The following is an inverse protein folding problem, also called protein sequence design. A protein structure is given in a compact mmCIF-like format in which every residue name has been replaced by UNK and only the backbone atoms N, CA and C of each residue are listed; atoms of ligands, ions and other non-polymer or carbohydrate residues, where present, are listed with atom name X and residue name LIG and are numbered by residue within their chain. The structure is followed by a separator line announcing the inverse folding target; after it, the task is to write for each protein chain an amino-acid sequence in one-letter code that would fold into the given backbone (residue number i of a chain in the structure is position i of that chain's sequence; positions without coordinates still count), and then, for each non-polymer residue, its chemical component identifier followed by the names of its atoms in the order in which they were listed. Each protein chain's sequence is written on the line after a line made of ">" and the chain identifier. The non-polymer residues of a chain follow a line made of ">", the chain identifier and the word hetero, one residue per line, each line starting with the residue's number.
data_IF_491456156528
#
_entry.id   IF_491456156528
#
_cell.length_a   1.000
_cell.length_b   1.000
_cell.length_c   1.000
_cell.angle_alpha   90.00
_cell.angle_beta   90.00
_cell.angle_gamma   90.00
#
_symmetry.space_group_name_H-M   'P 1'
#
loop_
_entity.id
_entity.type
_entity.pdbx_description
1 polymer ?
#
# COMPACT_ATOMS: atom_id res chain seq x y z
N UNK A 1 -1.58 -3.00 -25.36
CA UNK A 1 -2.63 -3.50 -24.80
C UNK A 1 -3.00 -3.24 -23.85
N UNK A 2 -4.28 -2.77 -23.07
CA UNK A 2 -5.05 -2.77 -22.31
C UNK A 2 -4.36 -3.21 -21.10
N UNK A 3 -3.86 -2.26 -19.77
CA UNK A 3 -3.66 -3.20 -18.51
C UNK A 3 -4.77 -3.81 -18.03
N UNK A 4 -5.01 -5.09 -17.77
CA UNK A 4 -5.93 -5.18 -16.74
C UNK A 4 -5.52 -5.88 -15.48
N UNK A 5 -5.61 -5.67 -14.71
CA UNK A 5 -4.76 -5.43 -13.41
C UNK A 5 -5.68 -6.91 -12.69
N UNK A 6 -4.50 -8.15 -12.22
CA UNK A 6 -4.96 -9.17 -11.43
C UNK A 6 -5.65 -9.13 -10.44
N UNK A 7 -6.42 -9.80 -9.67
CA UNK A 7 -7.05 -10.18 -8.17
C UNK A 7 -6.07 -9.94 -7.47
N UNK A 8 -6.17 -8.80 -6.53
CA UNK A 8 -5.29 -8.35 -5.19
C UNK A 8 -5.89 -9.70 -4.27
N UNK A 9 -5.16 -10.44 -3.15
CA UNK A 9 -5.61 -11.26 -2.19
C UNK A 9 -5.45 -9.73 -0.95
N UNK A 10 -5.38 -8.90 -1.33
CA UNK A 10 -5.66 -7.51 -0.14
C UNK A 10 -7.16 -7.21 0.72
N UNK A 11 -8.20 -7.31 -0.74
CA UNK A 11 -9.54 -7.53 0.07
C UNK A 11 -10.12 -8.44 0.30
N UNK A 12 -9.52 -9.44 0.67
CA UNK A 12 -9.68 -10.82 1.35
C UNK A 12 -9.07 -10.86 2.28
N UNK A 13 -8.32 -9.94 2.92
CA UNK A 13 -7.07 -10.04 4.52
C UNK A 13 -7.76 -8.72 5.27
N UNK A 14 -7.83 -7.54 4.51
CA UNK A 14 -8.30 -6.41 5.17
C UNK A 14 -10.01 -6.38 5.87
N UNK A 15 -10.18 -5.57 6.60
CA UNK A 15 -11.61 -5.60 6.55
C UNK A 15 -12.77 -5.20 5.73
N UNK A 16 -13.64 -6.15 5.47
CA UNK A 16 -14.65 -6.36 4.66
C UNK A 16 -15.51 -4.72 4.24
N UNK A 17 -15.65 -3.98 5.59
CA UNK A 17 -16.01 -2.89 5.45
C UNK A 17 -15.11 -1.44 4.41
N UNK A 18 -13.70 -2.00 4.93
CA UNK A 18 -12.88 -1.25 4.13
C UNK A 18 -13.23 -0.37 2.68
N UNK A 19 -13.16 0.78 2.54
CA UNK A 19 -13.22 1.26 1.19
C UNK A 19 -11.70 1.45 0.33
N UNK A 20 -11.73 1.98 -0.74
CA UNK A 20 -10.62 2.22 -1.34
C UNK A 20 -10.78 3.63 -2.43
N UNK A 21 -9.73 3.64 -2.43
CA UNK A 21 -9.05 4.73 -3.44
C UNK A 21 -8.01 4.52 -4.33
N UNK A 22 -8.57 4.54 -5.76
CA UNK A 22 -7.54 3.95 -6.55
C UNK A 22 -7.43 5.01 -7.78
N UNK A 23 -5.98 4.79 -7.66
CA UNK A 23 -5.17 5.90 -8.24
C UNK A 23 -4.36 5.42 -9.45
N UNK A 24 -4.09 6.09 -10.69
CA UNK A 24 -3.70 5.88 -12.23
C UNK A 24 -2.26 6.12 -11.84
N UNK A 25 -1.32 5.29 -11.38
CA UNK A 25 0.00 5.54 -11.33
C UNK A 25 0.84 5.86 -12.87
N UNK A 26 0.22 5.78 -13.75
CA UNK A 26 0.68 5.49 -15.34
C UNK A 26 0.52 7.14 -15.97
N UNK A 27 -0.42 8.24 -15.33
CA UNK A 27 -0.36 9.74 -15.51
C UNK A 27 0.80 10.50 -14.30
N UNK A 28 1.05 11.78 -14.88
CA UNK A 28 1.56 12.28 -13.81
C UNK A 28 1.01 12.67 -12.93
N UNK A 29 -0.55 13.47 -13.39
CA UNK A 29 -1.74 13.80 -12.57
C UNK A 29 -2.18 12.74 -11.18
N UNK A 30 -2.30 11.31 -12.15
CA UNK A 30 -2.98 9.85 -10.76
C UNK A 30 -1.31 10.42 -9.54
N UNK A 31 -0.13 10.07 -10.00
CA UNK A 31 1.03 9.75 -9.43
C UNK A 31 1.00 11.05 -8.47
N UNK A 32 1.08 12.50 -8.52
CA UNK A 32 0.90 13.47 -7.69
C UNK A 32 -0.70 13.28 -6.58
N UNK A 33 -1.55 12.85 -7.04
CA UNK A 33 -2.79 13.10 -6.32
C UNK A 33 -2.47 11.19 -5.07
N UNK A 34 -1.75 10.50 -5.74
CA UNK A 34 -1.54 9.23 -4.98
C UNK A 34 -0.18 10.10 -3.99
N UNK A 35 0.70 10.72 -4.33
CA UNK A 35 1.46 11.27 -3.32
C UNK A 35 1.18 12.30 -2.59
N UNK A 36 0.35 13.09 -3.10
CA UNK A 36 -0.12 14.05 -2.35
C UNK A 36 -1.00 13.46 -1.09
N UNK A 37 -2.00 12.54 -1.16
CA UNK A 37 -2.33 11.87 -0.03
C UNK A 37 -1.67 11.29 0.96
N UNK A 38 -0.42 10.90 0.76
CA UNK A 38 0.55 10.65 1.51
C UNK A 38 1.09 12.04 2.15
N UNK A 39 1.72 12.64 1.48
CA UNK A 39 1.89 14.09 1.91
C UNK A 39 1.09 14.70 3.30
N UNK A 40 -0.16 14.70 2.74
CA UNK A 40 -0.88 15.36 3.63
C UNK A 40 -1.59 14.21 4.99
N UNK A 41 -1.13 12.90 4.90
CA UNK A 41 -0.67 12.34 6.02
C UNK A 41 -0.18 12.52 7.32
N UNK A 42 0.70 13.49 7.46
CA UNK A 42 1.35 14.47 7.71
C UNK A 42 2.60 13.54 8.53
N UNK A 43 3.11 12.78 7.17
CA UNK A 43 4.02 12.01 7.45
C UNK A 43 5.08 12.17 6.42
N UNK A 44 6.57 12.44 6.66
CA UNK A 44 7.70 12.08 5.03
C UNK A 44 7.59 11.01 4.58
N UNK A 45 7.65 9.80 5.22
CA UNK A 45 7.44 8.65 4.83
C UNK A 45 6.26 7.89 5.22
N UNK A 46 5.61 6.96 4.85
CA UNK A 46 4.45 6.35 5.63
C UNK A 46 5.39 5.16 6.06
N UNK A 47 4.67 4.94 7.11
CA UNK A 47 4.60 3.67 9.15
C UNK A 47 3.85 2.54 7.97
N UNK A 48 4.89 1.33 7.92
CA UNK A 48 3.79 0.08 7.48
C UNK A 48 4.32 -1.07 8.38
N UNK A 49 3.61 -1.99 8.84
CA UNK A 49 3.92 -3.24 9.86
C UNK A 49 4.75 -4.27 9.18
N UNK A 50 4.02 -4.37 7.82
CA UNK A 50 4.80 -5.61 6.97
C UNK A 50 4.35 -5.17 5.91
N UNK A 51 5.02 -6.48 4.75
CA UNK A 51 4.55 -6.43 3.46
C UNK A 51 3.88 -7.64 2.87
N UNK A 52 3.50 -7.55 1.98
CA UNK A 52 3.50 -8.87 0.81
C UNK A 52 3.26 -8.32 -0.75
N UNK A 53 4.16 -9.79 -1.49
CA UNK A 53 4.85 -9.36 -2.38
C UNK A 53 3.61 -10.69 -3.93
N UNK A 54 2.63 -10.13 -3.88
CA UNK A 54 2.21 -10.94 -4.74
C UNK A 54 2.79 -10.82 -6.30
N UNK A 55 4.08 -12.38 -6.90
CA UNK A 55 4.16 -12.53 -8.04
C UNK A 55 2.94 -12.80 -8.63
N UNK A 56 2.75 -12.97 -10.22
CA UNK A 56 2.25 -13.85 -10.97
C UNK A 56 2.34 -15.08 -11.46
N UNK A 57 3.22 -16.11 -10.36
CA UNK A 57 3.78 -17.13 -10.52
C UNK A 57 3.40 -18.01 -9.04
N UNK A 58 1.81 -17.76 -8.17
CA UNK A 58 1.24 -18.08 -7.22
C UNK A 58 2.10 -17.77 -6.04
N UNK A 59 3.47 -17.81 -6.10
CA UNK A 59 4.44 -17.43 -4.92
C UNK A 59 4.23 -16.38 -4.17
N UNK A 60 3.27 -16.64 -3.40
CA UNK A 60 2.88 -14.85 -2.05
C UNK A 60 3.97 -15.20 -1.49
N UNK A 61 5.09 -13.79 -0.97
CA UNK A 61 6.24 -13.94 -0.01
C UNK A 61 5.27 -12.64 1.23
N UNK A 62 5.22 -13.28 1.88
CA UNK A 62 5.02 -12.41 3.39
C UNK A 62 6.22 -11.96 4.18
N UNK A 63 6.06 -10.60 4.75
CA UNK A 63 7.08 -9.95 5.67
C UNK A 63 6.25 -9.35 6.80
N UNK A 64 6.23 -9.87 8.13
CA UNK A 64 6.15 -8.49 9.05
C UNK A 64 6.89 -8.27 9.42
N UNK A 65 8.11 -7.78 8.73
CA UNK A 65 8.93 -6.71 9.24
C UNK A 65 8.31 -5.47 8.68
N UNK A 66 8.51 -4.08 9.81
CA UNK A 66 8.22 -3.04 9.19
C UNK A 66 8.97 -2.14 8.27
N UNK A 67 8.71 -1.62 7.76
CA UNK A 67 9.09 -0.88 6.50
C UNK A 67 8.81 0.84 6.65
N UNK A 68 9.59 1.29 6.20
CA UNK A 68 9.21 3.03 5.43
C UNK A 68 8.44 2.89 3.94
N UNK A 69 7.75 3.43 3.49
CA UNK A 69 7.44 3.59 2.32
C UNK A 69 7.81 5.33 2.10
N UNK A 70 8.37 5.29 0.83
CA UNK A 70 9.48 6.33 0.26
C UNK A 70 8.65 7.05 -1.02
N UNK A 71 8.11 8.27 -0.88
CA UNK A 71 7.64 8.59 -2.26
C UNK A 71 8.03 9.63 -3.08
N UNK A 72 9.17 9.39 -3.98
CA UNK A 72 9.95 10.33 -5.09
C UNK A 72 9.35 10.92 -6.26
N UNK A 73 9.54 12.14 -6.98
CA UNK A 73 9.15 12.19 -8.13
C UNK A 73 9.19 10.69 -9.61
N UNK A 74 10.28 10.25 -9.25
CA UNK A 74 9.95 8.94 -10.28
C UNK A 74 10.21 7.47 -9.67
N UNK A 75 10.22 7.28 -8.56
CA UNK A 75 10.84 6.33 -8.46
C UNK A 75 9.79 6.10 -6.93
N UNK A 76 9.62 4.57 -5.73
CA UNK A 76 9.13 4.58 -4.63
C UNK A 76 10.08 3.57 -4.28
N UNK A 77 10.43 3.96 -2.67
CA UNK A 77 10.96 2.62 -2.22
C UNK A 77 10.46 2.09 -1.03
N UNK A 78 11.28 0.99 -0.25
CA UNK A 78 10.74 0.16 1.03
C UNK A 78 12.25 0.41 1.60
N UNK A 79 12.08 0.54 2.55
CA UNK A 79 13.38 0.74 3.31
C UNK A 79 13.23 0.46 5.24
N UNK A 80 13.94 0.02 5.79
CA UNK A 80 14.02 -0.28 7.02
C UNK A 80 13.79 1.14 7.81
N UNK A 81 12.42 0.83 8.84
CA UNK A 81 12.38 2.15 9.70
C UNK A 81 13.23 3.22 10.44
N UNK A 82 13.59 4.25 9.68
CA UNK A 82 14.36 5.66 10.19
C UNK A 82 15.69 5.17 9.70
N UNK A 83 15.81 4.34 9.13
CA UNK A 83 17.14 4.09 7.86
C UNK A 83 17.07 4.70 7.11
N UNK A 84 18.08 5.55 6.80
CA UNK A 84 17.97 6.98 5.63
C UNK A 84 19.05 6.32 4.37
N UNK A 85 19.52 5.55 4.57
CA UNK A 85 20.81 4.58 3.56
C UNK A 85 20.80 3.14 3.23
N UNK A 86 19.85 2.69 3.48
CA UNK A 86 19.09 1.00 3.39
C UNK A 86 18.06 0.97 2.70
N UNK A 87 17.64 0.41 1.19
CA UNK A 87 16.49 -0.11 1.15
C UNK A 87 16.28 -1.81 0.81
N UNK A 88 15.08 -2.17 1.52
CA UNK A 88 14.82 -3.17 0.86
C UNK A 88 14.63 -3.47 -0.39
N UNK A 89 13.75 -2.61 -1.41
CA UNK A 89 13.77 -2.77 -2.82
C UNK A 89 13.24 -1.24 -3.34
N UNK A 90 13.58 -1.22 -4.52
CA UNK A 90 13.19 -0.23 -5.42
C UNK A 90 11.99 -0.33 -5.86
N UNK A 91 11.10 0.25 -6.07
CA UNK A 91 9.48 0.00 -7.16
C UNK A 91 9.89 1.41 -8.23
N UNK A 92 10.20 1.03 -9.45
CA UNK A 92 10.41 2.17 -10.08
C UNK A 92 9.26 2.51 -10.50
N UNK A 93 8.63 3.74 -11.01
CA UNK A 93 7.40 4.51 -11.33
C UNK A 93 7.46 3.86 -12.76
N UNK A 94 8.16 3.34 -13.27
CA UNK A 94 8.03 3.05 -14.80
C UNK A 94 7.13 1.96 -15.25
N UNK A 95 7.46 0.80 -14.12
CA UNK A 95 6.99 -0.85 -14.03
C UNK A 95 5.45 -0.10 -13.13
N UNK A 96 4.96 0.50 -12.23
CA UNK A 96 4.07 1.02 -11.69
C UNK A 96 2.52 1.59 -12.38
N UNK A 97 1.36 0.75 -12.43
CA UNK A 97 0.44 1.09 -12.76
C UNK A 97 -0.66 1.79 -12.31
N UNK A 98 -1.16 0.62 -11.47
CA UNK A 98 -2.81 1.19 -10.15
C UNK A 98 -2.00 1.12 -8.87
N UNK A 99 -2.60 2.22 -7.95
CA UNK A 99 -2.57 2.09 -6.56
C UNK A 99 -3.96 1.77 -6.00
N UNK A 100 -4.04 1.02 -5.05
CA UNK A 100 -5.25 0.86 -4.02
C UNK A 100 -5.01 1.11 -2.55
N UNK A 101 -5.30 2.45 -2.49
CA UNK A 101 -5.40 2.85 -0.61
C UNK A 101 -6.32 2.29 0.06
N UNK A 102 -6.37 1.41 0.85
CA UNK A 102 -7.49 0.61 1.62
C UNK A 102 -7.79 1.34 3.12
N UNK A 103 -8.87 1.89 3.32
CA UNK A 103 -8.81 2.48 4.81
C UNK A 103 -10.22 2.36 5.15
N UNK A 104 -10.49 2.33 6.66
CA UNK A 104 -11.67 2.20 7.57
C UNK A 104 -12.60 3.61 6.46
N UNK A 105 -13.81 2.91 6.25
CA UNK A 105 -15.04 3.91 6.27
C UNK A 105 -15.66 4.45 7.83
N UNK A 106 -15.73 5.29 7.97
CA UNK A 106 -16.66 5.62 9.09
C UNK A 106 -18.03 5.22 8.78
N UNK A 107 -18.66 5.27 9.99
CA UNK A 107 -20.38 4.62 10.15
C UNK A 107 -21.09 5.99 9.42
N UNK A 108 -21.99 5.33 8.47
CA UNK A 108 -23.02 6.57 7.94
C UNK A 108 -22.36 7.46 6.99
N UNK A 109 -21.12 7.03 6.93
CA UNK A 109 -20.92 8.01 5.33
C UNK A 109 -21.65 6.96 3.96
N UNK A 110 -22.36 7.88 3.23
CA UNK A 110 -22.43 7.35 2.24
C UNK A 110 -21.57 7.55 0.75
N UNK A 111 -21.42 6.96 -0.16
CA UNK A 111 -20.83 7.10 -1.49
C UNK A 111 -20.31 8.62 -1.96
N UNK A 112 -21.13 9.52 -2.12
CA UNK A 112 -20.65 10.93 -2.73
C UNK A 112 -20.10 11.43 -1.23
N UNK A 113 -20.38 11.51 -0.26
CA UNK A 113 -19.11 11.51 0.78
C UNK A 113 -17.59 11.29 0.57
N UNK A 114 -17.50 10.70 -0.39
CA UNK A 114 -15.89 10.01 -0.19
C UNK A 114 -15.32 10.66 -1.10
N UNK A 115 -16.03 11.60 -2.38
CA UNK A 115 -15.29 12.50 -3.23
C UNK A 115 -14.25 13.14 -2.41
N UNK A 116 -13.18 13.42 -2.97
CA UNK A 116 -11.88 14.54 -1.93
C UNK A 116 -12.12 13.70 -0.50
N UNK A 117 -12.55 12.87 0.03
CA UNK A 117 -12.20 12.48 1.73
C UNK A 117 -10.60 11.60 1.40
N UNK A 118 -10.23 12.29 2.25
CA UNK A 118 -8.86 12.08 2.44
C UNK A 118 -8.56 11.13 4.39
N UNK A 119 -8.23 9.68 4.14
CA UNK A 119 -8.76 8.97 5.29
C UNK A 119 -7.55 9.53 6.10
N UNK A 120 -7.90 9.95 7.75
CA UNK A 120 -6.76 9.90 8.36
C UNK A 120 -5.71 8.80 8.28
N UNK A 121 -4.59 8.87 9.01
CA UNK A 121 -3.24 7.76 8.91
C UNK A 121 -4.07 6.97 9.77
N UNK A 122 -4.55 6.51 11.10
CA UNK A 122 -4.87 5.58 11.62
C UNK A 122 -6.18 4.83 11.12
N UNK A 123 -7.02 4.61 9.93
CA UNK A 123 -7.47 4.63 9.34
C UNK A 123 -6.94 3.44 8.07
N UNK A 124 -5.82 3.82 7.80
CA UNK A 124 -5.26 2.63 7.14
C UNK A 124 -5.48 1.92 7.31
N UNK A 125 -6.03 0.78 6.40
CA UNK A 125 -5.61 -0.76 6.58
C UNK A 125 -3.83 -1.24 5.76
N UNK A 126 -4.37 -0.92 4.37
CA UNK A 126 -3.11 -1.26 3.14
C UNK A 126 -3.03 -0.32 2.06
N UNK A 127 -1.97 -1.07 1.33
CA UNK A 127 -2.28 -0.05 0.28
C UNK A 127 -0.85 -0.95 -0.27
N UNK A 128 -2.31 -1.50 -1.60
CA UNK A 128 -1.34 -2.20 -2.98
C UNK A 128 -0.91 -1.46 -4.13
N UNK A 129 0.15 -1.84 -4.54
CA UNK A 129 1.09 -1.55 -6.12
C UNK A 129 0.97 -2.30 -7.05
N UNK A 130 0.38 -1.67 -8.40
CA UNK A 130 0.16 -3.39 -9.09
C UNK A 130 1.25 -2.13 -9.82
N UNK A 131 2.61 -3.29 -10.58
CA UNK A 131 3.61 -3.07 -11.43
C UNK A 131 3.65 -4.70 -12.59
N UNK A 132 4.06 -3.27 -13.51
CA UNK A 132 4.15 -4.62 -14.89
C UNK A 132 5.58 -4.61 -15.26
N UNK A 133 6.44 -5.65 -15.95
CA UNK A 133 7.45 -5.45 -16.61
C UNK A 133 7.16 -5.13 -17.82
N UNK A 134 8.32 -5.47 -18.52
CA UNK A 134 8.45 -5.24 -20.04
C UNK A 134 7.87 -6.59 -20.85
N UNK A 135 8.14 -7.61 -19.92
CA UNK A 135 7.29 -8.88 -20.64
C UNK A 135 5.92 -8.99 -20.28
N UNK A 136 4.99 -8.11 -19.55
CA UNK A 136 4.07 -8.14 -19.29
C UNK A 136 3.18 -8.51 -18.21
N UNK A 137 4.66 -9.36 -16.97
CA UNK A 137 4.66 -10.12 -16.30
C UNK A 137 3.73 -8.71 -14.70
N UNK A 138 2.89 -9.11 -14.33
CA UNK A 138 2.50 -8.86 -13.30
C UNK A 138 2.89 -8.76 -11.58
N UNK A 139 3.18 -8.20 -11.05
CA UNK A 139 3.31 -8.39 -9.75
C UNK A 139 2.56 -7.24 -8.99
N UNK A 140 2.16 -8.08 -7.88
CA UNK A 140 1.34 -6.79 -6.52
C UNK A 140 2.04 -6.56 -5.41
N UNK A 141 2.38 -5.52 -4.98
CA UNK A 141 3.33 -4.94 -3.85
C UNK A 141 2.11 -4.28 -2.87
N UNK A 142 2.23 -5.18 -1.92
CA UNK A 142 0.88 -4.64 -0.63
C UNK A 142 1.81 -4.00 1.20
N UNK A 143 1.47 -2.46 1.26
CA UNK A 143 2.26 -2.71 2.71
C UNK A 143 1.04 -2.55 3.29
N UNK A 144 0.97 -3.22 4.39
CA UNK A 144 0.28 -3.19 5.75
C UNK A 144 0.25 -2.78 6.55
N UNK A 145 -0.56 -2.10 6.81
CA UNK A 145 -0.87 -1.23 8.45
C UNK A 145 -1.23 -2.15 9.82
N UNK A 146 -2.31 -2.74 8.93
CA UNK A 146 -2.85 -4.26 9.81
C UNK A 146 -4.03 -5.04 9.24
N UNK A 147 -3.54 -6.14 9.15
CA UNK A 147 -4.36 -7.69 8.78
C UNK A 147 -3.81 -8.61 9.41
N UNK A 148 -4.49 -9.92 9.40
CA UNK A 148 -4.83 -11.09 10.07
C UNK A 148 -4.57 -12.01 8.77
N UNK A 149 -3.21 -12.58 8.12
CA UNK A 149 -3.31 -13.23 7.06
C UNK A 149 -3.10 -14.59 7.35
N UNK A 150 -3.75 -15.68 6.63
CA UNK A 150 -3.45 -16.93 6.50
C UNK A 150 -2.95 -17.51 5.26
N UNK A 151 -1.62 -17.89 5.10
CA UNK A 151 -1.06 -18.94 3.91
C UNK A 151 -0.44 -20.24 4.23
N UNK A 152 -0.71 -20.91 3.47
CA UNK A 152 0.08 -22.43 3.19
C UNK A 152 0.36 -23.01 4.65
N UNK A 153 -0.86 -22.78 5.63
CA UNK A 153 -0.56 -23.60 7.24
C UNK A 153 -0.30 -22.70 7.95
N UNK A 154 0.63 -21.39 8.08
CA UNK A 154 0.62 -20.43 8.89
C UNK A 154 0.30 -18.95 8.80
N UNK A 155 -0.34 -18.25 10.16
CA UNK A 155 -0.64 -17.61 10.58
C UNK A 155 -0.30 -16.45 10.74
N UNK A 156 -0.18 -15.01 10.01
CA UNK A 156 0.62 -13.91 10.15
C UNK A 156 -0.60 -12.43 10.55
N UNK A 157 -0.26 -12.36 11.93
CA UNK A 157 -0.57 -11.04 12.83
C UNK A 157 0.27 -10.20 12.58
N UNK A 158 -0.05 -9.12 11.40
CA UNK A 158 0.49 -7.87 11.30
C UNK A 158 -0.48 -6.76 12.47
N UNK A 159 0.09 -6.27 13.40
CA UNK A 159 -0.84 -5.43 14.46
C UNK A 159 -0.79 -4.46 13.80
N UNK A 160 -1.26 -3.41 14.61
CA UNK A 160 -1.36 -1.94 14.16
C UNK A 160 -0.22 -1.15 15.34
N UNK A 161 0.33 -0.15 14.52
CA UNK A 161 1.21 0.84 15.12
C UNK A 161 0.97 0.93 16.80
N UNK A 162 0.98 0.76 17.61
CA UNK A 162 0.44 1.33 19.00
C UNK A 162 1.81 2.10 19.38
N UNK A 163 1.93 3.86 18.98
CA UNK A 163 2.88 4.56 19.22
C UNK A 163 2.54 5.28 20.55
N UNK A 164 3.04 4.85 21.44
CA UNK A 164 3.91 5.61 22.58
C UNK A 164 5.44 6.35 22.34
N UNK A 165 5.76 5.57 21.23
CA UNK A 165 7.28 6.21 20.56
C UNK A 165 7.27 7.55 19.87
N UNK A 166 6.15 8.17 19.51
CA UNK A 166 6.10 9.23 18.39
C UNK A 166 5.41 10.79 19.12
N UNK A 167 5.25 10.31 20.42
CA UNK A 167 5.29 11.02 21.20
C UNK A 167 6.53 11.73 22.05
N UNK A 168 7.80 11.98 21.07
CA UNK A 168 9.34 12.64 21.80
C UNK A 168 9.96 13.47 20.84
#
# INVERSE_FOLDING_TARGET
>A
MRFVPTKSRTEAIVDPRAGYMEFDLTSALGYQEFRGMFAELGVKAALFNGYMVQSGTEDTRISTTPVQFHLFEHSMYLAPPFEAKSYYFELPRTTARLSKVYFRIPLGFGSAALDGYKPPREDLYAVDIWTEDEHGTQAIYTLIYEAQIRTDGREYHIERFESEQLMG
#
